data_IF_601748836000
#
_entry.id   IF_601748836000
#
_cell.length_a   1.000
_cell.length_b   1.000
_cell.length_c   1.000
_cell.angle_alpha   90.00
_cell.angle_beta   90.00
_cell.angle_gamma   90.00
#
_symmetry.space_group_name_H-M   'P 1'
#
loop_
_entity.id
_entity.type
_entity.pdbx_description
1 polymer ?
#
# COMPACT_ATOMS: atom_id res chain seq x y z
N UNK A 1 -10.12 24.46 -4.90
CA UNK A 1 -10.60 24.12 -3.90
C UNK A 1 -12.02 25.13 -3.75
N UNK A 2 -11.50 26.33 -3.41
CA UNK A 2 -13.19 27.12 -2.85
C UNK A 2 -14.33 26.98 -3.97
N UNK A 3 -13.91 26.69 -5.50
CA UNK A 3 -15.31 26.90 -6.46
C UNK A 3 -16.08 25.37 -6.15
N UNK A 4 -15.17 24.23 -6.12
CA UNK A 4 -16.02 23.25 -5.98
C UNK A 4 -16.60 22.80 -4.95
N UNK A 5 -16.47 23.23 -3.50
CA UNK A 5 -17.02 23.36 -2.51
C UNK A 5 -18.20 24.24 -2.66
N UNK A 6 -17.98 25.28 -2.90
CA UNK A 6 -18.98 26.43 -3.82
C UNK A 6 -20.13 25.52 -4.35
N UNK A 7 -19.82 25.14 -5.42
CA UNK A 7 -21.21 24.84 -6.41
C UNK A 7 -21.50 23.53 -5.16
N UNK A 8 -20.95 22.37 -4.74
CA UNK A 8 -21.05 21.76 -3.62
C UNK A 8 -22.48 21.91 -2.84
N UNK A 9 -21.90 23.04 -2.02
CA UNK A 9 -22.53 24.04 -0.46
C UNK A 9 -23.94 24.69 -1.29
N UNK A 10 -23.87 25.01 -2.35
CA UNK A 10 -25.24 25.49 -3.84
C UNK A 10 -26.30 25.35 -3.63
N UNK A 11 -25.69 23.53 -4.69
CA UNK A 11 -26.73 22.53 -4.83
C UNK A 11 -27.31 21.91 -3.13
N UNK A 12 -26.21 21.79 -2.17
CA UNK A 12 -26.73 21.47 -1.30
C UNK A 12 -27.90 22.36 -0.32
N UNK A 13 -27.80 23.86 -0.39
CA UNK A 13 -28.66 24.86 0.05
C UNK A 13 -30.08 24.49 -0.87
N UNK A 14 -30.13 24.76 -2.16
CA UNK A 14 -31.04 24.49 -2.94
C UNK A 14 -31.78 23.13 -2.56
N UNK A 15 -31.29 21.96 -2.21
CA UNK A 15 -32.15 20.82 -1.76
C UNK A 15 -33.01 21.26 -0.25
N UNK A 16 -32.27 21.74 0.42
CA UNK A 16 -32.70 22.31 1.94
C UNK A 16 -33.68 23.40 1.46
N UNK A 17 -33.55 23.91 0.63
CA UNK A 17 -34.63 25.29 0.36
C UNK A 17 -35.47 24.78 -0.14
N UNK A 18 -35.64 23.98 -1.25
CA UNK A 18 -37.05 22.51 -1.71
C UNK A 18 -37.48 22.42 -0.79
N UNK A 19 -36.90 21.81 0.44
CA UNK A 19 -37.49 20.89 1.13
C UNK A 19 -38.59 21.09 2.13
N UNK A 20 -37.91 22.71 2.52
CA UNK A 20 -38.50 23.42 3.47
C UNK A 20 -39.53 24.18 3.16
N UNK A 21 -39.42 24.98 1.71
CA UNK A 21 -40.49 25.40 0.85
C UNK A 21 -41.72 24.35 0.74
N UNK A 22 -41.42 23.21 0.61
CA UNK A 22 -42.52 22.21 0.25
C UNK A 22 -43.58 21.77 1.60
N UNK A 23 -42.81 21.69 2.95
CA UNK A 23 -43.10 21.46 3.90
C UNK A 23 -44.04 22.56 4.76
N UNK A 24 -43.35 24.22 3.93
CA UNK A 24 -44.45 25.18 4.19
C UNK A 24 -45.43 25.15 3.60
N UNK A 25 -45.46 25.05 2.40
CA UNK A 25 -46.52 25.03 1.67
C UNK A 25 -47.43 23.62 2.04
N UNK A 26 -47.36 22.65 2.63
CA UNK A 26 -48.01 21.75 2.93
C UNK A 26 -49.09 21.72 3.84
N UNK A 27 -48.35 23.32 5.22
CA UNK A 27 -48.65 23.29 6.16
C UNK A 27 -49.83 24.40 6.00
N UNK A 28 -49.69 25.27 4.67
CA UNK A 28 -50.37 26.47 4.31
C UNK A 28 -51.58 25.61 2.95
N UNK A 29 -51.61 24.24 3.28
CA UNK A 29 -53.09 23.71 2.51
C UNK A 29 -52.59 24.06 0.95
N UNK A 30 -51.90 24.50 0.40
CA UNK A 30 -51.45 25.21 -1.08
C UNK A 30 -51.04 24.09 -2.40
N UNK A 31 -52.16 23.25 -2.29
CA UNK A 31 -52.48 21.71 -3.34
C UNK A 31 -50.94 22.13 -4.44
N UNK A 32 -51.63 23.19 -4.55
CA UNK A 32 -51.29 23.32 -6.16
C UNK A 32 -49.95 23.78 -6.49
N UNK A 33 -49.12 24.46 -5.43
CA UNK A 33 -47.68 24.94 -5.80
C UNK A 33 -46.89 23.58 -5.58
N UNK A 34 -47.84 23.29 -4.26
CA UNK A 34 -46.73 21.59 -3.89
C UNK A 34 -46.41 20.39 -4.78
N UNK A 35 -47.72 20.35 -5.63
CA UNK A 35 -47.78 19.56 -7.00
C UNK A 35 -45.71 19.50 -8.06
N UNK A 36 -45.60 21.05 -8.19
CA UNK A 36 -44.55 21.70 -8.86
C UNK A 36 -43.20 21.40 -7.61
N UNK A 37 -43.67 21.48 -6.64
CA UNK A 37 -41.83 22.22 -5.75
C UNK A 37 -41.71 20.36 -5.48
N UNK A 38 -42.27 19.81 -5.40
CA UNK A 38 -42.28 17.94 -5.02
C UNK A 38 -41.27 17.15 -6.71
N UNK A 39 -41.64 17.36 -7.77
CA UNK A 39 -41.05 17.08 -8.87
C UNK A 39 -39.51 17.93 -9.01
N UNK A 40 -40.02 19.09 -8.62
CA UNK A 40 -38.35 19.77 -8.71
C UNK A 40 -37.34 19.34 -7.39
N UNK A 41 -37.75 18.75 -6.28
CA UNK A 41 -36.94 18.56 -5.14
C UNK A 41 -36.41 17.45 -5.39
N UNK A 42 -37.15 16.29 -6.08
CA UNK A 42 -36.45 14.84 -6.79
C UNK A 42 -35.29 15.39 -7.95
N UNK A 43 -35.73 15.79 -8.55
CA UNK A 43 -35.30 16.08 -9.65
C UNK A 43 -33.66 16.61 -9.09
N UNK A 44 -33.46 17.88 -8.29
CA UNK A 44 -32.73 18.25 -7.38
C UNK A 44 -31.62 17.15 -6.68
N UNK A 45 -32.36 16.29 -6.23
CA UNK A 45 -32.08 15.10 -5.61
C UNK A 45 -30.98 14.20 -6.27
N UNK A 46 -31.89 13.83 -7.28
CA UNK A 46 -31.33 12.96 -8.40
C UNK A 46 -29.71 13.58 -9.12
N UNK A 47 -29.91 15.00 -9.33
CA UNK A 47 -28.68 15.83 -10.01
C UNK A 47 -27.73 16.08 -9.17
N UNK A 48 -27.72 15.95 -7.62
CA UNK A 48 -26.77 15.66 -6.76
C UNK A 48 -26.24 14.26 -6.53
N UNK A 49 -27.23 13.11 -6.70
CA UNK A 49 -26.94 12.25 -6.36
C UNK A 49 -25.86 11.64 -7.69
N UNK A 50 -26.27 12.21 -9.35
CA UNK A 50 -25.26 11.54 -10.19
C UNK A 50 -23.87 12.19 -9.91
N UNK A 51 -23.88 13.66 -9.72
CA UNK A 51 -22.39 14.15 -9.12
C UNK A 51 -21.63 13.42 -8.42
N UNK A 52 -22.16 13.44 -7.37
CA UNK A 52 -21.82 12.31 -6.33
C UNK A 52 -21.29 11.04 -6.77
N UNK A 53 -22.38 10.16 -7.40
CA UNK A 53 -21.95 8.56 -8.09
C UNK A 53 -20.70 9.08 -8.73
N UNK A 54 -20.36 10.14 -10.06
CA UNK A 54 -19.40 10.23 -11.13
C UNK A 54 -18.02 10.82 -10.12
N UNK A 55 -18.35 11.53 -9.62
CA UNK A 55 -16.49 11.60 -8.72
C UNK A 55 -16.16 10.54 -8.19
N UNK A 56 -17.42 9.67 -7.34
CA UNK A 56 -16.93 8.37 -6.67
C UNK A 56 -16.40 7.48 -7.72
N UNK A 57 -16.59 6.93 -8.90
CA UNK A 57 -16.38 6.54 -9.77
C UNK A 57 -15.12 6.59 -10.47
N UNK A 58 -14.44 7.82 -10.74
CA UNK A 58 -13.48 8.19 -11.00
C UNK A 58 -12.04 7.98 -9.72
N UNK A 59 -12.46 8.34 -8.63
CA UNK A 59 -11.43 7.95 -7.69
C UNK A 59 -11.85 5.77 -7.19
N UNK A 60 -12.55 5.46 -7.56
CA UNK A 60 -12.35 3.76 -7.50
C UNK A 60 -11.40 3.65 -8.50
N UNK A 61 -12.27 4.26 -9.98
CA UNK A 61 -11.19 3.74 -11.07
C UNK A 61 -9.63 4.10 -11.17
N UNK A 62 -9.10 5.33 -10.43
CA UNK A 62 -8.01 5.50 -10.02
C UNK A 62 -7.23 4.71 -9.41
N UNK A 63 -7.96 4.15 -8.03
CA UNK A 63 -7.37 3.17 -7.12
C UNK A 63 -7.13 2.23 -7.99
N UNK A 64 -8.17 1.40 -8.70
CA UNK A 64 -7.99 0.14 -9.61
C UNK A 64 -6.75 -0.08 -10.18
N UNK A 65 -6.74 1.22 -11.30
CA UNK A 65 -5.44 2.03 -11.71
C UNK A 65 -4.28 1.57 -11.17
N UNK A 66 -3.85 2.60 -9.73
CA UNK A 66 -2.85 1.89 -9.19
C UNK A 66 -2.46 0.81 -8.61
N UNK A 67 -3.50 -0.14 -8.37
CA UNK A 67 -3.58 -1.13 -7.77
C UNK A 67 -3.10 -2.32 -8.40
N UNK A 68 -3.57 -2.38 -9.91
CA UNK A 68 -2.67 -2.89 -11.00
C UNK A 68 -1.49 -1.97 -11.99
N UNK A 69 -0.99 -1.91 -11.29
CA UNK A 69 0.73 -0.75 -11.94
C UNK A 69 0.42 -0.43 -13.24
N UNK A 70 -0.94 0.57 -13.55
CA UNK A 70 -1.45 0.97 -14.81
C UNK A 70 -0.70 2.61 -15.09
N UNK A 71 0.02 2.44 -15.14
CA UNK A 71 0.72 4.18 -15.13
C UNK A 71 -0.29 5.24 -16.75
N UNK A 72 -0.66 4.69 -17.07
CA UNK A 72 -1.19 4.92 -18.79
C UNK A 72 -3.12 6.02 -18.02
N UNK A 73 -3.37 5.90 -17.06
CA UNK A 73 -4.44 6.40 -16.87
C UNK A 73 -4.49 7.97 -16.23
N UNK A 74 -5.16 8.88 -16.64
CA UNK A 74 -5.43 9.91 -16.55
C UNK A 74 -6.23 10.35 -17.01
N UNK A 75 -7.07 11.51 -16.22
CA UNK A 75 -8.45 11.91 -16.63
C UNK A 75 -7.90 13.91 -17.26
N UNK A 76 -8.86 13.77 -18.38
CA UNK A 76 -8.94 14.69 -18.92
C UNK A 76 -9.11 16.00 -18.52
N UNK A 77 -8.17 16.79 -18.22
CA UNK A 77 -8.43 18.39 -17.65
C UNK A 77 -8.73 19.46 -18.03
N UNK A 78 -8.91 19.55 -19.47
CA UNK A 78 -10.00 20.62 -19.76
C UNK A 78 -11.20 19.87 -20.68
N UNK A 79 -11.75 19.83 -19.09
CA UNK A 79 -13.51 19.33 -19.39
C UNK A 79 -13.95 20.82 -19.62
N UNK A 80 -15.13 20.82 -20.42
CA UNK A 80 -15.86 22.42 -20.85
C UNK A 80 -16.68 22.97 -19.04
N UNK A 81 -16.66 21.87 -18.01
CA UNK A 81 -17.04 21.86 -16.67
C UNK A 81 -16.14 22.07 -16.17
N UNK A 82 -15.66 23.26 -15.60
CA UNK A 82 -14.43 23.93 -14.63
C UNK A 82 -14.97 23.24 -13.05
N UNK A 83 -15.38 22.65 -12.64
CA UNK A 83 -15.48 22.28 -11.32
C UNK A 83 -14.87 20.53 -11.94
N UNK A 84 -15.29 20.10 -13.00
CA UNK A 84 -14.79 18.89 -13.46
C UNK A 84 -13.28 18.49 -13.74
N UNK A 85 -12.76 19.93 -14.28
CA UNK A 85 -11.61 20.05 -14.68
C UNK A 85 -10.72 19.82 -13.19
N UNK A 86 -11.19 20.62 -12.36
CA UNK A 86 -10.70 20.84 -11.16
C UNK A 86 -10.14 19.47 -10.17
N UNK A 87 -11.17 18.81 -10.57
CA UNK A 87 -11.33 17.67 -9.82
C UNK A 87 -10.26 16.35 -10.65
N UNK A 88 -10.38 16.50 -11.59
CA UNK A 88 -9.02 15.88 -12.88
C UNK A 88 -7.64 16.16 -12.72
N UNK A 89 -7.61 17.46 -12.16
CA UNK A 89 -6.55 18.12 -12.27
C UNK A 89 -5.57 17.29 -10.89
N UNK A 90 -6.45 17.76 -10.22
CA UNK A 90 -6.12 16.93 -8.51
C UNK A 90 -6.52 15.21 -8.64
N UNK A 91 -7.00 14.93 -9.40
CA UNK A 91 -6.83 13.09 -9.61
C UNK A 91 -5.24 13.05 -10.37
N UNK A 92 -4.79 13.39 -11.32
CA UNK A 92 -4.05 13.77 -12.24
C UNK A 92 -2.70 13.70 -11.54
N UNK A 93 -2.85 14.65 -10.49
CA UNK A 93 -1.88 15.30 -9.26
C UNK A 93 -1.39 13.80 -8.39
N UNK A 94 -2.58 13.60 -7.45
CA UNK A 94 -2.41 12.50 -6.90
C UNK A 94 -1.73 10.97 -7.53
N UNK A 95 -2.63 11.04 -8.42
CA UNK A 95 -2.25 9.88 -8.87
C UNK A 95 -0.43 9.79 -9.43
N UNK A 96 0.08 10.74 -10.42
CA UNK A 96 1.65 10.59 -10.32
C UNK A 96 2.21 10.55 -8.81
N UNK A 97 1.83 11.36 -8.30
CA UNK A 97 2.56 11.52 -6.64
C UNK A 97 2.78 10.05 -5.88
N UNK A 98 1.59 9.21 -6.48
CA UNK A 98 1.49 7.41 -5.56
C UNK A 98 2.23 7.11 -6.83
N UNK A 99 2.43 7.01 -7.66
CA UNK A 99 3.00 6.64 -8.53
C UNK A 99 4.99 6.79 -8.71
N UNK A 100 4.99 7.88 -8.24
CA UNK A 100 6.49 8.19 -7.63
C UNK A 100 7.16 7.60 -6.33
N UNK A 101 5.97 7.35 -5.52
CA UNK A 101 6.34 6.83 -4.15
C UNK A 101 6.07 5.47 -4.23
N UNK A 102 5.53 4.97 -4.98
CA UNK A 102 5.89 3.10 -5.45
C UNK A 102 6.90 2.80 -6.35
N UNK A 103 6.97 3.54 -7.00
CA UNK A 103 8.58 3.27 -8.00
C UNK A 103 9.92 3.97 -7.43
N UNK A 104 9.89 4.95 -6.51
CA UNK A 104 10.85 5.07 -5.75
C UNK A 104 11.17 3.92 -4.40
N UNK A 105 9.93 3.59 -3.83
CA UNK A 105 9.95 2.02 -2.95
C UNK A 105 10.25 1.08 -3.56
N UNK A 106 10.29 0.53 -4.89
CA UNK A 106 10.68 -0.80 -5.83
C UNK A 106 12.09 0.08 -5.77
N UNK A 107 12.54 0.38 -5.68
CA UNK A 107 13.92 1.32 -6.33
C UNK A 107 14.79 0.65 -5.19
N UNK A 108 14.28 1.62 -4.64
CA UNK A 108 15.24 1.12 -2.88
C UNK A 108 15.56 -0.12 -2.60
N UNK A 109 13.98 -0.61 -2.36
CA UNK A 109 14.10 -2.50 -2.08
C UNK A 109 15.34 -3.10 -2.97
N UNK A 110 14.80 -2.53 -4.14
CA UNK A 110 15.78 -3.53 -5.32
C UNK A 110 17.84 -3.28 -4.72
N UNK A 111 17.65 -1.84 -4.27
CA UNK A 111 18.89 -1.21 -4.20
C UNK A 111 19.17 -1.94 -2.35
N UNK A 112 18.70 -1.64 -1.66
CA UNK A 112 19.15 -2.87 -0.73
C UNK A 112 19.35 -4.41 -1.07
N UNK A 113 18.63 -5.01 -1.51
CA UNK A 113 18.86 -6.62 -2.00
C UNK A 113 20.47 -6.29 -2.97
N UNK A 114 20.58 -5.44 -3.87
CA UNK A 114 21.85 -5.49 -4.63
C UNK A 114 22.70 -4.89 -3.69
N UNK A 115 22.84 -4.43 -2.87
CA UNK A 115 23.69 -3.76 -1.59
C UNK A 115 24.12 -5.28 -0.22
N UNK A 116 22.84 -5.99 -0.12
CA UNK A 116 22.63 -7.46 0.53
C UNK A 116 24.14 -8.14 -0.44
N UNK A 117 23.83 -8.59 -1.22
CA UNK A 117 24.51 -9.24 -2.35
C UNK A 117 26.00 -9.23 -2.43
N UNK A 118 25.99 -7.88 -2.68
CA UNK A 118 27.45 -7.61 -2.55
C UNK A 118 28.37 -7.54 -1.71
N UNK A 119 27.43 -7.95 -0.85
CA UNK A 119 28.37 -8.15 1.13
C UNK A 119 28.90 -9.22 1.02
N UNK A 120 30.43 -10.02 1.07
CA UNK A 120 30.42 -10.72 1.11
C UNK A 120 30.85 -11.49 2.73
N UNK A 121 30.26 -11.37 3.53
CA UNK A 121 29.34 -11.80 4.51
C UNK A 121 28.40 -12.56 4.18
N UNK A 122 27.72 -13.68 4.51
CA UNK A 122 26.68 -14.68 4.64
C UNK A 122 25.70 -13.74 5.41
N UNK A 123 24.90 -12.92 5.49
CA UNK A 123 23.53 -12.27 5.85
C UNK A 123 22.22 -13.53 6.03
N UNK A 124 21.81 -14.08 6.74
CA UNK A 124 20.32 -14.07 6.75
C UNK A 124 20.00 -13.80 8.14
N UNK A 125 18.57 -13.75 8.26
CA UNK A 125 17.50 -12.61 9.08
C UNK A 125 16.63 -14.07 9.13
N UNK A 126 15.91 -14.29 10.33
CA UNK A 126 15.11 -15.22 10.70
C UNK A 126 14.34 -14.41 12.07
N UNK A 127 13.27 -15.16 12.00
CA UNK A 127 12.08 -14.88 12.68
C UNK A 127 12.27 -15.33 14.43
N UNK A 128 11.53 -15.23 15.05
CA UNK A 128 11.60 -15.71 16.86
C UNK A 128 11.27 -17.50 16.61
N UNK A 129 10.98 -18.02 15.39
CA UNK A 129 10.18 -19.28 14.91
C UNK A 129 11.58 -19.71 14.41
N UNK A 130 12.57 -19.49 13.99
CA UNK A 130 14.02 -19.76 13.13
C UNK A 130 12.73 -19.99 11.80
N UNK A 131 12.07 -19.51 10.81
CA UNK A 131 11.82 -19.34 9.95
C UNK A 131 12.60 -18.18 9.39
N UNK A 132 13.45 -18.42 7.64
CA UNK A 132 14.35 -17.21 7.34
C UNK A 132 13.24 -16.58 6.45
N UNK A 133 13.45 -15.27 7.28
CA UNK A 133 12.72 -13.82 6.92
C UNK A 133 13.46 -13.23 5.18
N UNK A 134 14.79 -13.12 5.36
CA UNK A 134 15.32 -12.82 4.25
C UNK A 134 17.28 -13.49 4.34
N UNK A 135 17.60 -13.35 3.27
CA UNK A 135 19.28 -14.37 2.80
C UNK A 135 19.42 -13.82 1.98
N UNK A 136 20.82 -13.29 1.73
CA UNK A 136 21.55 -12.89 0.70
C UNK A 136 22.27 -14.45 0.09
N UNK A 137 23.03 -14.22 -1.64
CA UNK A 137 23.34 -14.65 -2.01
C UNK A 137 24.84 -15.22 -1.16
N UNK A 138 25.40 -14.68 -0.60
CA UNK A 138 26.71 -14.94 -0.20
C UNK A 138 26.24 -15.99 1.02
N UNK A 139 25.18 -16.14 1.72
CA UNK A 139 24.82 -17.29 2.50
C UNK A 139 24.11 -18.29 1.85
N UNK A 140 23.47 -18.31 0.82
CA UNK A 140 22.94 -19.82 0.04
C UNK A 140 24.67 -20.06 -0.84
N UNK A 141 25.42 -19.23 -0.76
CA UNK A 141 26.86 -20.21 -1.19
C UNK A 141 27.47 -20.87 -0.23
N UNK A 142 27.84 -19.99 0.81
CA UNK A 142 28.69 -20.22 2.38
C UNK A 142 27.46 -21.86 2.91
N UNK A 143 26.67 -22.03 2.73
CA UNK A 143 25.62 -22.79 3.21
C UNK A 143 25.76 -23.70 2.28
N UNK A 144 25.88 -23.97 0.74
CA UNK A 144 25.80 -24.40 -0.23
C UNK A 144 24.17 -25.26 -0.19
N UNK A 145 23.45 -24.51 -0.30
CA UNK A 145 21.84 -24.77 0.14
C UNK A 145 21.09 -23.44 -1.22
N UNK A 146 20.95 -23.73 -2.17
CA UNK A 146 19.87 -22.76 -2.97
C UNK A 146 18.19 -22.60 -2.30
N UNK A 147 17.71 -23.67 -1.50
CA UNK A 147 16.57 -23.15 -0.73
C UNK A 147 16.79 -23.71 0.70
N UNK A 148 16.98 -22.40 0.96
CA UNK A 148 17.26 -22.47 2.97
C UNK A 148 15.40 -21.78 3.20
N UNK A 149 15.00 -22.42 4.13
CA UNK A 149 13.70 -21.37 4.49
C UNK A 149 13.60 -21.25 6.32
N UNK A 150 14.27 -22.38 6.51
CA UNK A 150 13.96 -22.46 8.32
C UNK A 150 15.14 -23.42 8.75
N UNK A 151 15.58 -22.86 9.59
CA UNK A 151 16.71 -23.35 10.39
C UNK A 151 17.03 -24.78 10.66
N UNK A 152 15.55 -25.61 11.02
CA UNK A 152 15.76 -26.89 10.34
C UNK A 152 16.13 -27.69 9.22
N UNK A 153 16.28 -27.50 8.14
CA UNK A 153 16.93 -27.32 6.86
C UNK A 153 18.73 -27.31 7.32
N UNK A 154 19.42 -26.74 8.34
CA UNK A 154 21.00 -26.77 8.39
C UNK A 154 20.84 -28.22 8.91
N UNK A 155 20.25 -28.82 9.78
CA UNK A 155 20.86 -30.32 9.96
C UNK A 155 21.12 -31.27 8.46
N UNK A 156 20.75 -31.05 7.62
CA UNK A 156 21.47 -31.70 6.29
C UNK A 156 22.54 -31.27 6.36
N UNK A 157 23.46 -30.17 6.77
CA UNK A 157 25.03 -29.66 6.37
C UNK A 157 25.95 -29.98 8.10
N UNK A 158 25.17 -29.82 8.87
CA UNK A 158 25.64 -29.86 10.31
C UNK A 158 24.60 -29.59 11.55
N UNK A 159 24.56 -30.38 12.45
CA UNK A 159 24.30 -30.24 13.16
C UNK A 159 24.27 -29.43 14.15
N UNK A 160 25.69 -29.11 14.36
CA UNK A 160 26.26 -28.29 15.04
C UNK A 160 25.74 -26.72 14.63
N UNK A 161 25.70 -26.46 13.26
CA UNK A 161 25.50 -25.24 12.46
C UNK A 161 24.17 -24.75 13.09
N UNK A 162 23.40 -26.09 13.05
CA UNK A 162 21.60 -26.16 13.44
C UNK A 162 21.52 -25.40 14.67
N UNK A 163 22.16 -26.07 15.88
CA UNK A 163 22.04 -25.46 17.30
C UNK A 163 22.16 -24.34 17.25
N UNK A 164 23.03 -24.29 17.09
CA UNK A 164 24.19 -22.47 17.07
C UNK A 164 23.50 -21.90 16.80
N UNK A 165 22.74 -22.09 15.41
CA UNK A 165 21.60 -20.96 15.05
C UNK A 165 19.94 -20.61 15.94
N UNK A 166 19.94 -22.05 16.33
CA UNK A 166 18.24 -22.04 17.13
C UNK A 166 18.98 -21.46 18.52
N UNK A 167 19.77 -21.32 18.88
CA UNK A 167 19.97 -21.56 20.65
C UNK A 167 20.82 -19.94 20.87
N UNK A 168 21.43 -19.53 19.74
CA UNK A 168 22.16 -18.07 19.83
C UNK A 168 21.28 -16.82 20.21
N UNK A 169 21.96 -15.99 21.17
CA UNK A 169 21.18 -15.33 21.58
C UNK A 169 21.91 -13.95 20.82
N UNK A 170 21.34 -12.40 20.83
CA UNK A 170 21.71 -11.45 20.17
C UNK A 170 23.04 -10.79 20.80
N UNK A 171 24.10 -10.95 20.21
CA UNK A 171 25.37 -10.64 21.06
C UNK A 171 26.37 -11.72 20.52
N UNK A 172 26.23 -12.67 20.40
CA UNK A 172 26.36 -13.93 20.51
C UNK A 172 27.77 -14.37 19.17
N UNK A 173 29.07 -14.90 19.49
CA UNK A 173 30.24 -15.00 18.46
C UNK A 173 30.35 -17.11 18.41
N UNK A 174 30.17 -17.28 17.51
CA UNK A 174 30.46 -18.84 17.46
C UNK A 174 31.24 -19.23 16.09
N UNK A 175 31.97 -20.11 16.27
CA UNK A 175 32.61 -20.98 14.81
C UNK A 175 32.23 -22.30 14.75
N UNK A 176 31.88 -22.78 13.61
CA UNK A 176 31.29 -23.92 13.42
C UNK A 176 32.43 -24.50 12.18
N UNK A 177 32.32 -25.36 12.43
CA UNK A 177 33.01 -26.63 11.07
C UNK A 177 31.90 -26.82 10.21
N UNK A 178 31.83 -26.49 9.13
CA UNK A 178 30.82 -26.89 7.94
C UNK A 178 31.46 -27.71 6.84
N UNK A 179 30.47 -29.12 6.69
CA UNK A 179 31.30 -29.93 5.13
C UNK A 179 30.55 -29.41 4.29
N UNK A 180 30.84 -28.90 3.61
CA UNK A 180 29.86 -29.05 2.06
C UNK A 180 30.51 -29.77 1.01
N UNK A 181 30.09 -30.00 -0.35
CA UNK A 181 30.25 -30.76 -1.38
C UNK A 181 31.66 -30.14 -1.79
N UNK A 182 31.94 -28.44 -1.71
CA UNK A 182 33.23 -27.85 -2.03
C UNK A 182 34.35 -28.23 -0.97
N UNK A 183 34.12 -28.78 0.06
CA UNK A 183 34.87 -28.97 1.19
C UNK A 183 34.50 -28.50 2.29
N UNK A 184 35.48 -28.52 3.44
CA UNK A 184 35.27 -28.38 4.94
C UNK A 184 35.08 -26.45 4.92
N UNK A 185 34.64 -26.31 5.38
CA UNK A 185 34.79 -24.70 5.75
C UNK A 185 34.32 -24.17 7.38
N UNK A 186 35.21 -23.59 7.96
CA UNK A 186 34.91 -22.69 9.25
C UNK A 186 34.42 -21.57 9.07
N UNK A 187 33.24 -21.58 9.79
CA UNK A 187 32.06 -20.65 9.55
C UNK A 187 31.88 -19.81 11.14
N UNK A 188 32.70 -18.37 10.86
CA UNK A 188 32.39 -17.60 11.95
C UNK A 188 30.72 -16.41 12.05
N UNK A 189 30.28 -16.91 12.94
CA UNK A 189 28.57 -16.71 12.91
C UNK A 189 28.45 -15.37 14.23
N UNK A 190 27.78 -14.33 13.79
CA UNK A 190 27.25 -13.35 14.53
C UNK A 190 26.13 -13.18 14.49
N UNK A 191 25.30 -13.06 15.93
CA UNK A 191 23.74 -12.99 16.04
C UNK A 191 23.71 -11.60 16.58
N UNK A 192 22.51 -10.60 15.70
CA UNK A 192 22.43 -9.65 16.04
C UNK A 192 20.61 -9.25 16.27
N UNK A 193 20.18 -9.07 17.43
CA UNK A 193 18.77 -8.68 17.22
C UNK A 193 18.62 -7.56 16.88
N UNK A 194 17.21 -7.60 15.56
CA UNK A 194 17.03 -6.05 15.15
C UNK A 194 14.84 -6.58 15.65
N UNK A 195 14.60 -5.38 16.21
CA UNK A 195 13.28 -5.26 16.49
C UNK A 195 12.08 -4.82 15.22
N UNK A 196 11.41 -5.33 15.03
CA UNK A 196 10.74 -4.45 13.36
C UNK A 196 9.23 -4.92 13.83
N UNK A 197 8.88 -3.72 13.87
CA UNK A 197 6.96 -3.17 14.00
C UNK A 197 6.48 -4.83 14.87
N UNK A 198 7.04 -4.89 16.02
CA UNK A 198 6.70 -5.66 17.33
C UNK A 198 7.09 -7.46 16.81
N UNK A 199 7.80 -7.44 16.03
CA UNK A 199 8.48 -8.95 15.63
C UNK A 199 9.47 -8.64 16.16
N UNK A 200 10.61 -9.81 16.91
CA UNK A 200 11.84 -9.88 16.88
C UNK A 200 12.66 -10.89 15.61
N UNK A 201 13.50 -10.54 15.09
CA UNK A 201 14.20 -11.17 14.22
C UNK A 201 15.56 -10.55 14.76
N UNK A 202 16.37 -12.16 14.13
CA UNK A 202 17.50 -12.13 14.57
C UNK A 202 18.75 -12.80 13.34
#
# INVERSE_FOLDING_TARGET
>A
MKKVTASFIFRLLVVVALATSGLWLYMHHNWLWLCLVVPLFFVSIYWFHRLYTYNTRKVAFLLDAIENDDPAVRFYEHSPDKDNSSVNMMLNRIARILYNVKQETAQREKYYELILDFVETGIVVLNSKGAVYQKNKKATQLLGMDVFTHTKQLSRISDELKKVMEEALPGDKSQVQVSTERGTINLALRVSGINIKEEELR
#
